data_IF_663258439231
#
_entry.id   IF_663258439231
#
_cell.length_a   1.000
_cell.length_b   1.000
_cell.length_c   1.000
_cell.angle_alpha   90.00
_cell.angle_beta   90.00
_cell.angle_gamma   90.00
#
_symmetry.space_group_name_H-M   'P 1'
#
loop_
_entity.id
_entity.type
_entity.pdbx_description
1 polymer ?
#
# COMPACT_ATOMS: atom_id res chain seq x y z
N UNK A 1 -12.82 -11.43 -31.44
CA UNK A 1 -12.45 -10.08 -30.61
C UNK A 1 -10.67 -10.14 -30.15
N UNK A 2 -9.90 -9.33 -31.02
CA UNK A 2 -8.62 -9.70 -31.15
C UNK A 2 -7.90 -9.02 -29.65
N UNK A 3 -6.93 -10.56 -29.10
CA UNK A 3 -5.58 -10.11 -28.31
C UNK A 3 -5.06 -9.23 -27.34
N UNK A 4 -4.66 -9.39 -26.37
CA UNK A 4 -4.36 -8.76 -25.36
C UNK A 4 -2.93 -9.20 -25.42
N UNK A 5 -2.13 -8.04 -25.73
CA UNK A 5 -1.07 -7.13 -25.94
C UNK A 5 0.20 -8.36 -24.66
N UNK A 6 1.35 -9.14 -25.39
CA UNK A 6 2.59 -9.10 -24.38
C UNK A 6 3.23 -7.91 -23.70
N UNK A 7 3.50 -8.20 -22.47
CA UNK A 7 4.45 -7.59 -21.89
C UNK A 7 5.87 -8.21 -22.37
N UNK A 8 6.75 -7.14 -23.38
CA UNK A 8 8.38 -7.53 -23.62
C UNK A 8 9.07 -7.29 -22.14
N UNK A 9 9.56 -8.40 -21.95
CA UNK A 9 10.77 -8.02 -21.40
C UNK A 9 11.94 -7.53 -22.15
N UNK A 10 12.68 -6.52 -22.00
CA UNK A 10 13.63 -5.92 -22.85
C UNK A 10 14.74 -6.49 -21.73
N UNK A 11 15.46 -7.39 -22.16
CA UNK A 11 16.57 -7.73 -21.63
C UNK A 11 17.67 -7.07 -22.67
N UNK A 12 18.11 -6.01 -22.25
CA UNK A 12 19.79 -5.55 -22.97
C UNK A 12 20.90 -4.88 -21.74
N UNK A 13 21.48 -5.51 -21.45
CA UNK A 13 23.09 -5.26 -20.80
C UNK A 13 23.82 -5.85 -21.38
N UNK A 14 24.45 -5.23 -22.73
CA UNK A 14 25.97 -5.54 -22.80
C UNK A 14 26.59 -4.31 -23.52
N UNK A 15 26.85 -3.53 -22.25
CA UNK A 15 27.90 -2.35 -22.55
C UNK A 15 29.28 -2.76 -22.49
N UNK A 16 30.40 -2.61 -23.47
CA UNK A 16 31.77 -2.81 -23.72
C UNK A 16 32.29 -2.24 -22.74
N UNK A 17 33.33 -2.86 -21.70
CA UNK A 17 34.12 -2.22 -21.29
C UNK A 17 35.23 -1.86 -21.67
N UNK A 18 35.61 0.23 -21.54
CA UNK A 18 37.07 0.29 -22.23
C UNK A 18 37.67 0.96 -21.11
N UNK A 19 38.83 0.38 -20.59
CA UNK A 19 39.73 0.39 -19.36
C UNK A 19 40.31 1.38 -19.59
N UNK A 20 40.52 2.90 -18.89
CA UNK A 20 41.61 3.48 -18.86
C UNK A 20 42.13 3.70 -17.76
N UNK A 21 43.03 3.54 -17.58
CA UNK A 21 44.19 3.65 -16.18
C UNK A 21 44.31 5.15 -15.92
N UNK A 22 43.65 5.54 -14.70
CA UNK A 22 44.23 6.61 -14.22
C UNK A 22 44.34 6.30 -12.64
N UNK A 23 45.69 6.85 -12.21
CA UNK A 23 46.05 6.98 -10.60
C UNK A 23 45.53 6.76 -9.88
N UNK A 24 46.31 6.34 -8.62
CA UNK A 24 45.68 5.47 -7.64
C UNK A 24 44.86 6.09 -6.30
N UNK A 25 44.30 7.38 -6.29
CA UNK A 25 43.31 7.89 -5.89
C UNK A 25 42.12 7.73 -6.83
N UNK A 26 41.88 7.56 -7.20
CA UNK A 26 40.64 6.95 -8.14
C UNK A 26 39.67 5.67 -7.97
N UNK A 27 40.85 5.05 -7.75
CA UNK A 27 40.63 3.15 -7.06
C UNK A 27 39.69 3.17 -5.53
N UNK A 28 40.37 4.73 -4.72
CA UNK A 28 39.57 4.72 -3.29
C UNK A 28 38.78 5.55 -3.04
N UNK A 29 38.45 6.40 -4.07
CA UNK A 29 37.19 6.80 -4.36
C UNK A 29 35.83 5.85 -5.37
N UNK A 30 36.38 5.10 -6.26
CA UNK A 30 35.80 4.00 -6.51
C UNK A 30 35.03 2.82 -5.53
N UNK A 31 35.99 2.90 -4.81
CA UNK A 31 35.57 1.93 -3.60
C UNK A 31 34.41 2.51 -2.94
N UNK A 32 34.51 3.96 -2.24
CA UNK A 32 33.71 4.18 -1.49
C UNK A 32 32.46 4.41 -2.33
N UNK A 33 32.45 4.82 -3.62
CA UNK A 33 31.22 4.77 -4.49
C UNK A 33 30.43 3.44 -4.73
N UNK A 34 31.00 2.63 -4.87
CA UNK A 34 30.65 1.55 -4.76
C UNK A 34 30.14 0.78 -3.53
N UNK A 35 30.46 1.22 -2.53
CA UNK A 35 29.86 0.76 -0.88
C UNK A 35 28.59 1.51 -0.76
N UNK A 36 28.93 2.49 -1.68
CA UNK A 36 27.37 3.67 -1.38
C UNK A 36 26.55 2.89 -2.23
N UNK A 37 26.46 2.73 -3.44
CA UNK A 37 26.09 2.14 -4.42
C UNK A 37 25.16 0.93 -3.67
N UNK A 38 26.23 0.04 -3.36
CA UNK A 38 25.39 -1.30 -2.42
C UNK A 38 24.81 -0.81 -1.50
N UNK A 39 25.02 -0.26 -0.70
CA UNK A 39 24.04 0.54 0.63
C UNK A 39 22.74 0.47 0.39
N UNK A 40 22.41 1.28 -1.33
CA UNK A 40 21.43 2.17 -1.70
C UNK A 40 21.00 0.97 -2.61
N UNK A 41 21.29 -0.10 -3.16
CA UNK A 41 21.23 -1.53 -3.72
C UNK A 41 20.38 -2.41 -2.55
N UNK A 42 20.78 -2.43 -1.73
CA UNK A 42 20.81 -3.17 -0.23
C UNK A 42 18.96 -2.05 0.26
N UNK A 43 19.41 -0.88 0.26
CA UNK A 43 17.59 -0.22 0.77
C UNK A 43 16.96 -0.11 -0.53
N UNK A 44 17.38 -0.56 -1.61
CA UNK A 44 15.98 -0.53 -3.17
C UNK A 44 15.31 -1.76 -2.83
N UNK A 45 16.18 -2.76 -2.25
CA UNK A 45 15.50 -3.94 -2.27
C UNK A 45 14.41 -4.54 -1.27
N UNK A 46 15.58 -3.80 -0.24
CA UNK A 46 14.23 -3.80 1.43
C UNK A 46 13.41 -3.07 1.00
N UNK A 47 13.01 -1.68 0.46
CA UNK A 47 11.86 -0.62 -0.16
C UNK A 47 10.90 -1.66 -1.20
N UNK A 48 11.20 -2.60 -1.78
CA UNK A 48 10.79 -3.03 -2.75
C UNK A 48 10.24 -4.75 -2.39
N UNK A 49 10.93 -4.95 -1.07
CA UNK A 49 10.23 -5.95 -0.48
C UNK A 49 9.05 -5.43 0.55
N UNK A 50 8.87 -4.35 1.45
CA UNK A 50 7.96 -3.67 1.66
C UNK A 50 7.00 -3.55 0.94
N UNK A 51 7.13 -3.02 -0.17
CA UNK A 51 6.10 -2.45 -1.06
C UNK A 51 5.38 -3.65 -1.48
N UNK A 52 6.01 -5.07 -1.81
CA UNK A 52 5.22 -6.56 -2.54
C UNK A 52 4.66 -7.01 -1.43
N UNK A 53 4.95 -6.83 0.03
CA UNK A 53 3.76 -7.26 1.26
C UNK A 53 3.28 -6.62 1.31
N UNK A 54 3.04 -5.25 1.05
CA UNK A 54 1.60 -4.80 1.28
C UNK A 54 0.73 -4.77 0.00
N UNK A 55 1.33 -5.11 -1.15
CA UNK A 55 0.56 -5.02 -2.77
C UNK A 55 0.03 -6.74 -2.33
N UNK A 56 0.57 -7.78 -1.32
CA UNK A 56 0.11 -8.64 -1.23
C UNK A 56 -1.05 -8.93 -0.05
N UNK A 57 -1.15 -7.82 0.71
CA UNK A 57 -2.37 -7.84 1.85
C UNK A 57 -3.38 -7.21 1.40
N UNK A 58 -3.25 -6.19 0.42
CA UNK A 58 -4.14 -4.67 0.25
C UNK A 58 -5.36 -5.36 0.06
N UNK A 59 -5.61 -6.34 -1.27
CA UNK A 59 -6.65 -7.39 -1.33
C UNK A 59 -7.99 -7.30 -0.40
N UNK A 60 -6.97 -8.39 0.77
CA UNK A 60 -8.04 -8.87 1.55
C UNK A 60 -8.17 -7.70 2.36
N UNK A 61 -7.33 -6.98 2.55
CA UNK A 61 -7.87 -5.64 3.45
C UNK A 61 -8.87 -4.97 2.83
N UNK A 62 -8.85 -4.52 1.61
CA UNK A 62 -9.92 -3.99 0.65
C UNK A 62 -11.69 -5.22 0.76
N UNK A 63 -11.27 -6.21 0.50
CA UNK A 63 -12.30 -7.33 1.11
C UNK A 63 -13.02 -7.19 2.65
N UNK A 64 -12.18 -7.21 3.04
CA UNK A 64 -12.53 -7.30 4.68
C UNK A 64 -13.02 -5.84 4.74
N UNK A 65 -12.83 -4.41 4.13
CA UNK A 65 -13.27 -3.13 4.69
C UNK A 65 -14.43 -3.27 3.74
N UNK A 66 -14.66 -3.51 2.69
CA UNK A 66 -16.06 -4.03 1.66
C UNK A 66 -17.02 -4.44 2.82
N UNK A 67 -16.54 -6.30 3.12
CA UNK A 67 -17.72 -6.76 4.18
C UNK A 67 -18.07 -5.88 5.23
N UNK A 68 -16.89 -5.16 5.78
CA UNK A 68 -17.38 -4.63 6.99
C UNK A 68 -18.66 -3.11 6.67
N UNK A 69 -18.43 -2.89 5.54
CA UNK A 69 -19.50 -1.67 5.17
C UNK A 69 -20.81 -2.01 4.40
N UNK A 70 -20.60 -3.29 4.14
CA UNK A 70 -21.99 -4.09 4.07
C UNK A 70 -22.71 -4.04 4.93
N UNK A 71 -22.17 -5.16 5.79
CA UNK A 71 -22.47 -4.74 7.54
C UNK A 71 -22.69 -4.09 8.36
N UNK A 72 -22.07 -2.87 8.19
CA UNK A 72 -22.60 -1.20 8.91
C UNK A 72 -23.90 -1.24 8.23
N UNK A 73 -23.97 -1.16 6.72
CA UNK A 73 -25.46 -0.75 5.89
C UNK A 73 -26.47 -1.25 6.29
N UNK A 74 -26.32 -2.93 6.36
CA UNK A 74 -27.37 -3.62 6.73
C UNK A 74 -28.12 -3.21 8.33
N UNK A 75 -26.86 -2.92 9.06
CA UNK A 75 -26.97 -3.12 10.58
C UNK A 75 -28.12 -1.63 10.21
N UNK A 76 -27.17 -0.36 10.14
CA UNK A 76 -27.84 0.60 10.04
C UNK A 76 -29.26 0.55 9.18
N UNK A 77 -29.60 0.09 8.69
CA UNK A 77 -31.01 -0.26 7.62
C UNK A 77 -32.02 -0.48 8.61
N UNK A 78 -31.14 -1.62 9.53
CA UNK A 78 -32.22 -2.32 10.53
C UNK A 78 -32.48 -1.35 11.34
N UNK A 79 -31.44 -0.69 11.97
CA UNK A 79 -31.56 -0.05 13.14
C UNK A 79 -32.97 1.15 12.85
N UNK A 80 -32.60 1.81 11.32
CA UNK A 80 -33.55 2.34 10.63
C UNK A 80 -35.25 2.17 10.95
N UNK A 81 -35.10 0.48 10.53
CA UNK A 81 -36.86 -0.46 10.89
C UNK A 81 -37.07 -0.22 12.16
N UNK A 82 -36.37 -0.50 12.69
CA UNK A 82 -36.66 -0.50 14.43
C UNK A 82 -36.79 0.68 14.86
N UNK A 83 -36.32 1.51 14.61
CA UNK A 83 -36.25 2.83 15.17
C UNK A 83 -38.15 3.59 14.43
N UNK A 84 -38.09 3.21 13.81
CA UNK A 84 -39.31 3.76 12.57
C UNK A 84 -41.00 3.01 13.79
N UNK A 85 -40.64 1.51 13.70
CA UNK A 85 -41.14 1.02 14.78
C UNK A 85 -41.67 1.04 16.01
N UNK A 86 -40.62 1.74 16.94
CA UNK A 86 -40.37 2.34 17.85
C UNK A 86 -41.62 3.43 18.22
N UNK A 87 -41.49 4.29 16.95
CA UNK A 87 -42.80 5.17 17.40
C UNK A 87 -43.97 4.55 17.71
N UNK A 88 -44.05 5.28 18.27
CA UNK A 88 -45.70 4.97 18.94
C UNK A 88 -45.86 3.15 18.90
N UNK A 89 -44.58 2.67 19.71
CA UNK A 89 -44.74 1.17 19.27
C UNK A 89 -44.40 1.19 20.78
N UNK A 90 -44.14 0.31 21.83
CA UNK A 90 -44.41 -0.10 23.15
C UNK A 90 -42.76 -0.76 23.38
N UNK A 91 -42.80 -0.82 24.81
CA UNK A 91 -41.69 -0.48 25.42
C UNK A 91 -40.59 -2.21 24.89
N UNK A 92 -41.09 -2.89 24.38
CA UNK A 92 -39.99 -4.08 23.88
C UNK A 92 -39.78 -3.37 22.57
N UNK A 93 -40.70 -2.53 21.76
CA UNK A 93 -39.89 -1.99 20.26
C UNK A 93 -39.10 -1.04 20.53
N UNK A 94 -39.06 0.15 21.54
CA UNK A 94 -38.00 0.81 22.20
C UNK A 94 -36.89 0.36 22.36
N UNK A 95 -37.13 -0.99 22.75
CA UNK A 95 -35.76 -1.85 23.73
C UNK A 95 -35.04 -2.85 22.41
N UNK A 96 -35.65 -2.77 21.16
CA UNK A 96 -35.31 -3.67 19.72
C UNK A 96 -34.57 -2.45 19.01
N UNK A 97 -35.18 -1.52 18.72
CA UNK A 97 -34.94 -0.08 18.21
C UNK A 97 -33.46 0.36 19.05
N UNK A 98 -32.96 0.30 20.41
CA UNK A 98 -31.80 0.71 21.26
C UNK A 98 -30.92 -0.53 20.78
N UNK A 99 -31.07 -1.55 20.93
CA UNK A 99 -30.55 -2.43 20.44
C UNK A 99 -29.74 -2.60 19.52
N UNK A 100 -30.68 -2.41 18.18
CA UNK A 100 -30.16 -2.18 17.08
C UNK A 100 -29.68 -1.16 16.29
N UNK A 101 -29.47 0.35 17.49
CA UNK A 101 -28.86 1.29 17.33
C UNK A 101 -27.76 0.91 17.73
N UNK A 102 -27.21 0.06 18.69
CA UNK A 102 -25.89 -0.03 19.69
C UNK A 102 -25.42 -0.91 18.08
N UNK A 103 -25.64 -1.97 17.82
CA UNK A 103 -25.11 -2.69 16.92
C UNK A 103 -25.04 -1.86 15.43
N UNK A 104 -25.30 -1.00 15.21
CA UNK A 104 -25.33 0.13 14.24
C UNK A 104 -23.92 0.60 14.37
N UNK A 105 -23.66 1.06 15.25
CA UNK A 105 -23.00 2.02 15.66
C UNK A 105 -21.29 1.11 15.63
N UNK A 106 -21.54 0.02 16.51
CA UNK A 106 -20.51 -0.80 16.38
C UNK A 106 -20.01 -1.04 15.44
N UNK A 107 -20.81 -1.78 14.32
CA UNK A 107 -20.72 -2.10 13.38
C UNK A 107 -19.86 -1.04 12.08
N UNK A 108 -20.43 0.58 12.62
CA UNK A 108 -20.29 1.29 11.54
C UNK A 108 -18.79 1.90 12.16
N UNK A 109 -18.21 1.25 13.58
CA UNK A 109 -16.87 1.69 14.13
C UNK A 109 -16.21 0.56 13.40
N UNK A 110 -16.16 -0.76 13.10
CA UNK A 110 -15.54 -1.78 12.27
C UNK A 110 -15.42 -1.46 10.78
N UNK A 111 -16.13 -0.96 10.21
CA UNK A 111 -16.06 -0.68 9.33
C UNK A 111 -15.06 0.49 8.81
N UNK A 112 -15.17 1.90 9.58
CA UNK A 112 -14.41 2.46 9.89
C UNK A 112 -12.98 2.36 9.98
N UNK A 113 -12.81 1.36 10.55
CA UNK A 113 -11.41 1.07 11.04
C UNK A 113 -11.03 0.33 10.24
N UNK A 114 -11.76 -0.57 9.40
CA UNK A 114 -11.37 -1.58 8.33
C UNK A 114 -10.70 -0.60 6.62
N UNK A 115 -11.76 0.68 6.45
CA UNK A 115 -11.21 1.99 6.03
C UNK A 115 -9.77 2.39 6.47
N UNK A 116 -9.91 2.75 7.15
CA UNK A 116 -8.65 3.04 7.78
C UNK A 116 -7.14 2.70 7.65
N UNK A 117 -7.48 0.95 7.47
CA UNK A 117 -6.28 0.10 7.70
C UNK A 117 -6.01 0.27 5.51
N UNK A 118 -6.33 -0.13 4.88
CA UNK A 118 -6.87 0.26 3.80
C UNK A 118 -6.08 1.93 3.36
N UNK A 119 -6.72 2.53 3.75
CA UNK A 119 -6.00 4.32 3.66
C UNK A 119 -4.42 4.06 4.29
N UNK A 120 -4.16 3.65 5.01
CA UNK A 120 -3.25 3.57 5.95
C UNK A 120 -1.77 2.69 4.45
N UNK A 121 -2.32 1.61 4.29
CA UNK A 121 -1.61 1.10 3.06
C UNK A 121 -1.17 1.15 2.14
N UNK A 122 -2.57 2.05 1.26
CA UNK A 122 -2.48 2.85 -0.10
C UNK A 122 -1.08 4.52 0.31
N UNK A 123 -1.35 5.19 1.48
CA UNK A 123 -0.92 6.03 1.73
C UNK A 123 0.77 5.22 1.92
N UNK A 124 1.18 4.72 2.18
CA UNK A 124 2.40 3.82 2.76
C UNK A 124 2.59 3.00 1.04
N UNK A 125 1.99 2.62 0.25
CA UNK A 125 2.39 2.34 -1.03
C UNK A 125 2.95 3.97 -1.39
N UNK A 126 2.59 4.74 -1.58
CA UNK A 126 2.72 6.11 -2.23
C UNK A 126 4.68 6.47 -1.44
N UNK A 127 4.25 6.70 -0.54
CA UNK A 127 5.72 6.71 0.19
C UNK A 127 6.49 5.88 -0.21
N UNK A 128 6.62 4.50 -0.60
CA UNK A 128 7.63 3.58 -0.08
C UNK A 128 7.60 3.86 -1.76
N UNK A 129 7.06 3.93 -3.04
CA UNK A 129 7.00 4.24 -4.26
C UNK A 129 7.75 5.91 -4.09
N UNK A 130 7.61 6.69 -3.93
CA UNK A 130 8.49 7.78 -3.64
C UNK A 130 10.62 7.55 -3.20
N UNK A 131 10.41 6.84 -2.33
CA UNK A 131 11.60 6.54 -1.30
C UNK A 131 12.61 5.59 -2.66
N UNK A 132 11.56 4.63 -2.94
CA UNK A 132 12.16 4.10 -4.45
C UNK A 132 12.49 4.83 -5.73
N UNK A 133 12.15 5.63 -5.96
CA UNK A 133 12.51 6.61 -6.85
C UNK A 133 13.44 7.60 -6.63
N UNK A 134 13.43 8.07 -5.23
CA UNK A 134 14.91 8.86 -4.79
C UNK A 134 16.14 7.79 -4.85
N UNK A 135 15.56 6.56 -4.14
CA UNK A 135 17.13 5.83 -4.39
C UNK A 135 17.67 5.54 -5.77
N UNK A 136 16.73 5.03 -6.68
CA UNK A 136 16.94 4.69 -7.87
C UNK A 136 17.82 6.18 -8.39
N UNK A 137 17.40 6.90 -8.31
CA UNK A 137 17.95 8.34 -8.96
C UNK A 137 19.49 8.78 -8.32
N UNK A 138 19.60 8.32 -6.88
CA UNK A 138 20.86 8.26 -6.62
C UNK A 138 21.82 7.21 -6.68
N UNK A 139 21.35 6.66 -6.96
CA UNK A 139 22.21 5.28 -7.51
C UNK A 139 22.69 6.05 -9.04
N UNK A 140 21.58 6.27 -9.94
CA UNK A 140 21.64 6.63 -11.09
C UNK A 140 22.74 7.83 -11.55
N UNK A 141 22.70 8.85 -10.24
CA UNK A 141 24.19 10.39 -10.02
C UNK A 141 25.25 9.43 -9.42
N UNK A 142 25.26 8.89 -8.65
CA UNK A 142 26.50 8.11 -8.23
C UNK A 142 27.25 6.62 -9.32
N UNK A 143 26.32 6.47 -10.35
CA UNK A 143 27.36 5.58 -11.41
C UNK A 143 27.46 7.08 -12.42
N UNK A 144 26.79 7.91 -13.21
CA UNK A 144 26.69 8.60 -13.97
C UNK A 144 27.71 9.96 -13.84
N UNK A 145 28.17 9.56 -12.20
CA UNK A 145 29.47 10.88 -12.20
C UNK A 145 28.53 12.18 -11.60
N UNK A 146 27.75 12.37 -11.91
CA UNK A 146 27.11 13.83 -11.63
C UNK A 146 26.68 14.00 -10.17
#
# INVERSE_FOLDING_TARGET
MKKLILIALVLGLSVAAKANNLKDSTKRDTAKINAQVQKLNKKLADLQEELAKIQQRLPDEQAAAEEAASESNKAQEKSRKQAASAVGGDAGDTRRAAKAARKADSQTSDAEDAARKVEKDQKKIKELNKDIDKTKEKIEKLQNGE
#
